data_IF_016761976391
#
_entry.id   IF_016761976391
#
_cell.length_a   1.000
_cell.length_b   1.000
_cell.length_c   1.000
_cell.angle_alpha   90.00
_cell.angle_beta   90.00
_cell.angle_gamma   90.00
#
_symmetry.space_group_name_H-M   'P 1'
#
loop_
_entity.id
_entity.type
_entity.pdbx_description
1 polymer ?
#
# COMPACT_ATOMS: atom_id res chain seq x y z
N UNK A 1 13.52 33.49 28.97
CA UNK A 1 14.54 34.06 27.80
C UNK A 1 13.29 33.33 26.41
N UNK A 2 12.28 34.21 26.31
CA UNK A 2 11.72 33.95 25.27
C UNK A 2 11.23 35.07 24.39
N UNK A 3 12.37 35.89 23.63
CA UNK A 3 12.25 36.67 23.05
C UNK A 3 13.42 37.07 21.45
N UNK A 4 13.49 35.91 21.14
CA UNK A 4 14.26 36.35 20.31
C UNK A 4 14.11 35.65 18.70
N UNK A 5 12.81 35.02 18.28
CA UNK A 5 12.94 34.31 17.09
C UNK A 5 11.56 34.72 16.19
N UNK A 6 11.12 35.96 16.40
CA UNK A 6 9.86 36.43 15.24
C UNK A 6 9.62 37.89 14.70
N UNK A 7 11.23 38.23 13.81
CA UNK A 7 12.02 39.02 12.93
C UNK A 7 11.88 39.09 12.04
N UNK A 8 11.66 39.42 11.09
CA UNK A 8 12.05 39.36 9.61
C UNK A 8 11.31 37.83 9.16
N UNK A 9 11.07 37.68 7.75
CA UNK A 9 10.79 38.86 6.54
C UNK A 9 9.28 38.91 6.41
N UNK A 10 8.60 39.58 6.05
CA UNK A 10 7.54 40.28 5.03
C UNK A 10 8.27 41.21 4.28
N UNK A 11 8.34 41.27 2.73
CA UNK A 11 8.00 42.68 2.24
C UNK A 11 6.74 42.91 1.34
N UNK A 12 5.90 43.64 1.50
CA UNK A 12 5.23 44.01 0.69
C UNK A 12 5.63 45.63 0.42
N UNK A 13 6.12 45.82 -0.71
CA UNK A 13 4.87 46.94 -2.19
C UNK A 13 6.31 47.10 -2.81
N UNK A 14 5.44 47.68 -4.43
CA UNK A 14 4.48 48.28 -4.41
C UNK A 14 4.42 48.35 -6.21
N UNK A 15 3.54 48.09 -6.73
CA UNK A 15 2.80 49.30 -8.26
C UNK A 15 3.68 49.73 -9.35
N UNK A 16 3.28 49.43 -10.42
CA UNK A 16 2.93 50.04 -11.73
C UNK A 16 2.18 49.39 -12.41
N UNK A 17 0.95 50.34 -12.82
CA UNK A 17 -0.05 49.83 -14.01
C UNK A 17 0.32 51.09 -15.30
N UNK A 18 0.19 50.28 -16.07
CA UNK A 18 -0.67 50.57 -17.41
C UNK A 18 -0.66 49.87 -18.76
N UNK A 19 -1.81 49.42 -19.10
CA UNK A 19 -2.78 49.43 -20.73
C UNK A 19 -1.77 48.36 -21.60
N UNK A 20 -3.08 47.77 -21.74
CA UNK A 20 -3.78 47.48 -23.65
C UNK A 20 -3.11 47.45 -24.19
N UNK A 21 -2.99 45.81 -25.14
CA UNK A 21 -3.67 46.46 -26.58
C UNK A 21 -4.14 45.05 -27.16
N UNK A 22 -5.22 45.06 -27.52
CA UNK A 22 -6.05 43.82 -27.99
C UNK A 22 -5.95 43.22 -29.69
N UNK A 23 -5.37 42.57 -29.91
CA UNK A 23 -5.80 41.73 -31.73
C UNK A 23 -5.17 40.24 -30.55
N UNK A 24 -5.63 39.19 -31.37
CA UNK A 24 -6.79 38.65 -32.59
C UNK A 24 -6.55 37.71 -33.50
N UNK A 25 -7.23 36.72 -33.73
CA UNK A 25 -7.07 35.66 -34.81
C UNK A 25 -5.76 34.39 -34.24
N UNK A 26 -6.59 33.18 -34.30
CA UNK A 26 -6.98 32.10 -35.26
C UNK A 26 -6.62 30.83 -35.75
N UNK A 27 -6.63 29.90 -35.16
CA UNK A 27 -6.04 28.69 -35.82
C UNK A 27 -5.61 27.52 -35.45
N UNK A 28 -5.39 26.02 -34.87
CA UNK A 28 -4.28 25.28 -34.38
C UNK A 28 -3.96 24.25 -35.57
N UNK A 29 -2.97 24.12 -36.14
CA UNK A 29 -2.14 22.99 -36.79
C UNK A 29 -0.52 23.10 -36.80
N UNK A 30 0.06 22.36 -36.63
CA UNK A 30 1.51 21.94 -36.96
C UNK A 30 2.04 21.00 -35.95
N UNK A 31 1.79 19.81 -35.79
CA UNK A 31 3.36 19.34 -35.25
C UNK A 31 4.16 19.13 -36.45
N UNK A 32 5.84 18.86 -36.03
CA UNK A 32 6.51 18.31 -36.89
C UNK A 32 7.26 17.14 -36.24
N UNK A 33 6.66 15.60 -36.78
CA UNK A 33 7.67 14.53 -36.59
C UNK A 33 9.09 14.76 -37.11
N UNK A 34 10.07 13.97 -36.00
CA UNK A 34 11.38 14.06 -36.11
C UNK A 34 12.39 12.78 -35.39
N UNK A 35 12.76 12.00 -35.27
CA UNK A 35 13.77 11.08 -36.03
C UNK A 35 13.43 9.42 -36.40
N UNK A 36 13.22 8.87 -37.79
CA UNK A 36 14.39 8.76 -38.42
C UNK A 36 15.41 7.36 -37.98
N UNK A 37 15.54 6.43 -38.97
CA UNK A 37 16.09 5.22 -38.80
C UNK A 37 17.90 5.52 -38.57
N UNK A 38 18.28 4.31 -38.46
CA UNK A 38 19.62 4.02 -38.97
C UNK A 38 20.50 3.04 -37.94
N UNK A 39 20.54 1.48 -38.48
CA UNK A 39 21.30 0.21 -38.39
C UNK A 39 22.34 0.20 -38.29
N UNK A 40 22.87 -0.71 -37.19
CA UNK A 40 24.17 -2.27 -37.89
C UNK A 40 24.63 -2.69 -36.74
N UNK A 41 24.87 -4.22 -36.71
CA UNK A 41 25.46 -5.39 -36.67
C UNK A 41 27.40 -5.11 -36.16
N UNK A 42 27.72 -5.18 -35.51
CA UNK A 42 28.77 -6.19 -35.54
C UNK A 42 29.41 -6.62 -34.14
N UNK A 43 30.04 -7.69 -34.28
CA UNK A 43 30.67 -8.73 -33.32
C UNK A 43 32.10 -8.72 -33.10
N UNK A 44 32.58 -8.67 -31.95
CA UNK A 44 34.08 -9.07 -31.38
C UNK A 44 34.19 -9.17 -30.43
N UNK A 45 35.23 -10.69 -29.92
CA UNK A 45 35.44 -11.25 -28.06
C UNK A 45 36.21 -9.70 -27.93
N UNK A 46 36.43 -10.35 -26.00
CA UNK A 46 37.59 -10.50 -25.79
C UNK A 46 38.31 -9.46 -24.70
N UNK A 47 38.30 -9.79 -23.16
CA UNK A 47 39.05 -9.17 -22.34
C UNK A 47 38.51 -8.91 -21.12
N UNK A 48 38.76 -9.11 -20.20
CA UNK A 48 39.07 -9.58 -18.28
C UNK A 48 39.58 -7.88 -18.23
N UNK A 49 38.95 -7.47 -17.18
CA UNK A 49 39.28 -6.35 -16.51
C UNK A 49 38.29 -5.79 -15.21
N UNK A 50 38.76 -5.87 -13.75
CA UNK A 50 38.20 -5.79 -12.69
C UNK A 50 38.31 -4.15 -12.57
N UNK A 51 37.19 -3.92 -11.46
CA UNK A 51 37.61 -2.83 -10.81
C UNK A 51 36.01 -1.30 -10.90
N UNK A 52 35.45 -1.75 -9.88
CA UNK A 52 34.80 -0.62 -8.79
C UNK A 52 34.02 0.32 -9.75
N UNK A 53 32.53 0.24 -8.34
CA UNK A 53 31.64 1.27 -8.38
C UNK A 53 30.54 1.52 -8.95
N UNK A 54 29.50 1.48 -8.38
CA UNK A 54 28.39 1.51 -8.69
C UNK A 54 27.14 1.52 -7.35
N UNK A 55 26.36 2.66 -6.74
CA UNK A 55 25.96 2.17 -5.90
C UNK A 55 24.26 1.49 -6.67
N UNK A 56 23.95 0.26 -5.87
CA UNK A 56 22.78 -0.08 -6.13
C UNK A 56 21.99 0.06 -4.61
N UNK A 57 20.64 1.18 -5.19
CA UNK A 57 19.60 1.11 -4.25
C UNK A 57 18.85 0.10 -4.18
N UNK A 58 18.91 -0.47 -2.83
CA UNK A 58 18.30 -1.68 -2.67
C UNK A 58 16.29 -1.29 -2.48
N UNK A 59 15.83 -0.78 -3.53
CA UNK A 59 14.30 -0.63 -3.41
C UNK A 59 13.82 -2.25 -3.53
N UNK A 60 12.57 -2.00 -3.09
CA UNK A 60 11.48 -3.28 -3.83
C UNK A 60 11.66 -3.40 -4.61
N UNK A 61 12.34 -5.21 -5.28
CA UNK A 61 11.53 -5.15 -6.35
C UNK A 61 10.66 -5.50 -6.71
N UNK A 62 9.40 -4.41 -6.83
CA UNK A 62 8.89 -4.39 -7.55
C UNK A 62 9.30 -4.09 -9.21
N UNK A 63 9.45 -4.93 -10.02
CA UNK A 63 9.69 -4.63 -11.50
C UNK A 63 9.17 -3.74 -11.54
N UNK A 64 10.08 -2.78 -12.35
CA UNK A 64 9.15 -1.53 -12.76
C UNK A 64 7.72 -1.27 -13.69
N UNK A 65 6.88 -1.69 -13.18
CA UNK A 65 5.25 -1.42 -13.75
C UNK A 65 5.56 0.08 -14.75
N UNK A 66 5.17 -0.50 -16.02
CA UNK A 66 4.90 0.74 -16.87
C UNK A 66 3.92 1.87 -16.43
N UNK A 67 3.21 1.38 -15.94
CA UNK A 67 1.83 1.83 -15.53
C UNK A 67 1.11 1.56 -13.93
N UNK A 68 1.51 2.61 -13.25
CA UNK A 68 1.04 2.48 -11.62
C UNK A 68 -0.14 2.21 -11.08
N UNK A 69 -0.60 2.08 -9.92
CA UNK A 69 -2.16 1.75 -9.83
C UNK A 69 -2.95 3.06 -9.97
N UNK A 70 -2.04 4.54 -9.58
CA UNK A 70 -2.56 5.72 -10.05
C UNK A 70 -3.33 5.86 -11.73
N UNK A 71 -2.61 4.93 -12.84
CA UNK A 71 -3.31 5.57 -14.03
C UNK A 71 -4.32 4.60 -13.93
N UNK A 72 -4.48 3.47 -13.49
CA UNK A 72 -5.91 2.21 -13.42
C UNK A 72 -7.09 3.25 -13.08
N UNK A 73 -6.93 4.57 -11.89
CA UNK A 73 -7.70 5.37 -11.90
C UNK A 73 -8.28 6.71 -13.09
N UNK A 74 -7.39 6.86 -13.70
CA UNK A 74 -7.64 7.49 -14.64
C UNK A 74 -8.83 7.56 -15.94
N UNK A 75 -8.95 6.19 -16.14
CA UNK A 75 -9.64 5.65 -17.04
C UNK A 75 -10.80 6.31 -17.12
N UNK A 76 -12.10 6.72 -17.89
CA UNK A 76 -13.10 6.82 -17.80
C UNK A 76 -14.62 5.93 -17.07
N UNK A 77 -15.28 6.43 -16.21
CA UNK A 77 -16.20 5.56 -15.56
C UNK A 77 -17.18 4.51 -16.47
N UNK A 78 -17.20 4.99 -17.47
CA UNK A 78 -18.15 4.09 -18.77
C UNK A 78 -17.35 2.68 -19.03
N UNK A 79 -16.66 2.39 -18.93
CA UNK A 79 -15.48 0.70 -18.97
C UNK A 79 -15.83 0.17 -18.28
N UNK A 80 -16.46 0.47 -17.01
CA UNK A 80 -17.13 -0.34 -16.01
C UNK A 80 -17.74 -1.65 -16.19
N UNK A 81 -18.55 -1.83 -17.28
CA UNK A 81 -19.45 -3.04 -17.71
C UNK A 81 -18.48 -3.79 -17.93
N UNK A 82 -18.60 -4.97 -17.56
CA UNK A 82 -18.01 -6.68 -18.70
C UNK A 82 -18.19 -7.18 -19.49
N UNK A 83 -19.46 -6.36 -20.15
CA UNK A 83 -19.82 -7.30 -21.28
C UNK A 83 -18.87 -6.60 -22.39
N UNK A 84 -17.81 -5.78 -22.08
CA UNK A 84 -17.03 -5.12 -23.47
C UNK A 84 -15.60 -6.28 -23.61
N UNK A 85 -15.21 -6.47 -22.63
CA UNK A 85 -14.00 -7.39 -22.83
C UNK A 85 -13.69 -8.28 -23.55
N UNK A 86 -14.81 -8.98 -24.44
CA UNK A 86 -14.70 -9.43 -25.80
C UNK A 86 -14.70 -8.75 -26.61
N UNK A 87 -15.38 -7.30 -26.92
CA UNK A 87 -15.58 -6.45 -27.68
C UNK A 87 -13.98 -5.59 -27.57
N UNK A 88 -13.40 -5.29 -26.77
CA UNK A 88 -12.10 -4.76 -26.42
C UNK A 88 -11.52 -5.73 -26.80
N UNK A 89 -11.21 -7.09 -26.55
CA UNK A 89 -10.34 -7.92 -27.00
C UNK A 89 -10.55 -8.11 -29.06
N UNK A 90 -11.93 -7.81 -29.48
CA UNK A 90 -12.19 -7.55 -30.62
C UNK A 90 -11.66 -6.17 -31.32
N UNK A 91 -11.77 -4.91 -30.63
CA UNK A 91 -11.30 -4.06 -30.89
C UNK A 91 -9.94 -3.72 -30.64
N UNK A 92 -9.07 -4.38 -30.18
CA UNK A 92 -7.93 -4.66 -29.84
C UNK A 92 -7.03 -5.58 -31.33
N UNK A 93 -7.83 -6.45 -31.71
CA UNK A 93 -7.75 -7.28 -33.08
C UNK A 93 -8.03 -6.48 -34.11
N UNK A 94 -9.16 -5.85 -34.48
CA UNK A 94 -9.43 -4.74 -35.25
C UNK A 94 -8.24 -4.01 -35.66
N UNK A 95 -7.78 -3.50 -34.48
CA UNK A 95 -6.37 -1.84 -34.19
C UNK A 95 -4.97 -2.87 -34.32
N UNK A 96 -5.06 -3.82 -34.53
CA UNK A 96 -3.69 -4.14 -34.25
C UNK A 96 -2.75 -3.73 -32.79
N UNK A 97 -3.48 -3.68 -31.98
CA UNK A 97 -2.91 -3.20 -30.87
C UNK A 97 -2.65 -3.97 -30.00
N UNK A 98 -2.98 -5.63 -29.93
CA UNK A 98 -2.52 -6.83 -29.03
C UNK A 98 -1.59 -6.88 -28.96
N UNK A 99 -0.75 -7.06 -27.89
CA UNK A 99 0.09 -7.22 -27.46
C UNK A 99 -0.24 -8.51 -26.69
N UNK A 100 1.01 -9.22 -25.77
CA UNK A 100 0.83 -9.95 -24.80
C UNK A 100 0.70 -9.05 -23.28
N UNK A 101 1.34 -8.10 -23.44
CA UNK A 101 1.09 -7.01 -22.19
C UNK A 101 -0.41 -6.24 -22.48
N UNK A 102 -0.70 -5.66 -22.86
CA UNK A 102 -2.06 -5.63 -22.54
C UNK A 102 -3.29 -6.99 -22.50
N UNK A 103 -2.83 -8.05 -23.27
CA UNK A 103 -3.78 -8.90 -22.65
C UNK A 103 -3.94 -9.00 -20.91
N UNK A 104 -2.48 -9.09 -21.14
CA UNK A 104 -2.37 -9.28 -19.30
C UNK A 104 -2.37 -8.16 -18.21
N UNK A 105 -2.88 -6.91 -18.71
CA UNK A 105 -3.40 -6.11 -18.37
C UNK A 105 -4.74 -6.27 -18.16
N UNK A 106 -5.64 -6.62 -18.95
CA UNK A 106 -7.03 -7.19 -19.38
C UNK A 106 -7.13 -8.23 -18.08
N UNK A 107 -6.17 -8.71 -18.18
CA UNK A 107 -6.37 -10.61 -17.18
C UNK A 107 -6.39 -9.94 -15.88
N UNK A 108 -5.22 -8.47 -15.43
CA UNK A 108 -5.31 -8.19 -13.88
C UNK A 108 -6.91 -7.38 -13.65
N UNK A 109 -7.29 -6.86 -14.76
CA UNK A 109 -8.62 -6.37 -14.53
C UNK A 109 -9.80 -7.18 -13.84
N UNK A 110 -9.82 -8.55 -15.06
CA UNK A 110 -10.62 -9.37 -14.72
C UNK A 110 -10.72 -10.01 -13.23
N UNK A 111 -9.26 -10.22 -12.73
CA UNK A 111 -9.09 -10.63 -11.58
C UNK A 111 -9.32 -9.61 -10.36
N UNK A 112 -8.68 -8.91 -10.74
CA UNK A 112 -9.77 -7.29 -9.84
C UNK A 112 -10.88 -7.54 -9.61
N UNK A 113 -11.69 -7.46 -10.28
CA UNK A 113 -12.93 -7.88 -10.50
C UNK A 113 -14.34 -9.26 -10.01
N UNK A 114 -13.20 -10.10 -9.36
CA UNK A 114 -13.15 -11.44 -9.26
C UNK A 114 -13.70 -12.33 -10.60
N UNK A 115 -13.89 -11.40 -11.66
CA UNK A 115 -14.19 -12.65 -12.69
C UNK A 115 -12.80 -13.40 -13.39
N UNK A 116 -13.09 -14.58 -12.68
CA UNK A 116 -11.63 -15.68 -13.33
C UNK A 116 -12.01 -16.04 -14.66
N UNK A 117 -13.72 -16.27 -14.80
CA UNK A 117 -13.86 -16.77 -16.20
C UNK A 117 -13.48 -15.83 -17.20
N UNK A 118 -13.45 -14.28 -16.91
CA UNK A 118 -12.94 -13.95 -18.08
C UNK A 118 -11.80 -13.53 -18.16
N UNK A 119 -10.71 -13.47 -16.70
CA UNK A 119 -9.54 -13.59 -17.06
C UNK A 119 -8.87 -15.27 -17.81
N UNK A 120 -9.43 -16.36 -17.47
CA UNK A 120 -9.12 -17.20 -18.16
C UNK A 120 -9.30 -17.34 -19.69
N UNK A 121 -10.72 -16.80 -19.98
CA UNK A 121 -10.66 -16.72 -21.33
C UNK A 121 -9.85 -15.99 -22.09
N UNK A 122 -9.82 -14.79 -21.67
CA UNK A 122 -8.77 -13.33 -22.05
C UNK A 122 -7.30 -14.32 -22.33
N UNK A 123 -6.54 -14.78 -21.62
CA UNK A 123 -5.95 -15.95 -21.56
C UNK A 123 -6.03 -16.63 -22.79
N UNK A 124 -6.40 -17.83 -23.06
CA UNK A 124 -7.06 -18.91 -24.00
C UNK A 124 -7.29 -17.91 -25.63
N UNK A 125 -7.58 -16.35 -25.84
CA UNK A 125 -7.65 -15.75 -26.57
C UNK A 125 -6.47 -15.61 -27.29
N UNK A 126 -5.32 -15.29 -26.63
CA UNK A 126 -4.06 -15.14 -26.62
C UNK A 126 -3.32 -16.18 -28.61
N UNK A 127 -3.36 -17.07 -28.76
CA UNK A 127 -3.76 -18.01 -29.75
C UNK A 127 -4.07 -16.94 -31.04
N UNK A 128 -5.50 -16.71 -31.24
CA UNK A 128 -6.16 -16.27 -31.78
C UNK A 128 -6.10 -14.85 -32.61
N UNK A 129 -5.17 -14.21 -31.85
CA UNK A 129 -4.19 -12.84 -31.66
C UNK A 129 -2.77 -13.33 -32.34
N UNK A 130 -2.87 -14.31 -32.54
CA UNK A 130 -1.34 -14.13 -33.32
C UNK A 130 -0.44 -15.06 -32.14
N UNK A 131 -0.57 -15.13 -30.90
CA UNK A 131 0.80 -14.93 -29.79
C UNK A 131 0.26 -16.84 -29.40
N UNK A 132 1.78 -17.59 -29.13
CA UNK A 132 0.87 -18.65 -28.71
C UNK A 132 1.65 -18.60 -26.85
N UNK A 133 0.87 -18.59 -26.15
CA UNK A 133 1.47 -18.30 -25.01
C UNK A 133 2.01 -20.02 -23.93
N UNK A 134 3.54 -19.13 -23.51
CA UNK A 134 4.15 -19.90 -23.18
C UNK A 134 4.06 -20.03 -21.58
N UNK A 135 4.83 -21.14 -20.94
CA UNK A 135 5.36 -20.61 -19.67
C UNK A 135 5.14 -19.42 -18.86
N UNK A 136 5.91 -18.33 -19.31
CA UNK A 136 5.74 -17.06 -18.78
C UNK A 136 4.56 -16.67 -18.63
N UNK A 137 3.54 -16.63 -19.79
CA UNK A 137 2.11 -15.94 -19.74
C UNK A 137 1.37 -16.67 -18.69
N UNK A 138 1.43 -17.55 -18.72
CA UNK A 138 0.66 -18.95 -17.54
C UNK A 138 0.59 -18.70 -16.35
N UNK A 139 2.48 -18.37 -15.64
CA UNK A 139 3.14 -17.71 -14.75
C UNK A 139 2.58 -16.49 -14.45
N UNK A 140 2.26 -15.50 -15.40
CA UNK A 140 1.47 -14.25 -15.33
C UNK A 140 -0.10 -14.52 -14.75
N UNK A 141 -0.36 -15.21 -15.52
CA UNK A 141 -2.02 -15.39 -15.12
C UNK A 141 -2.29 -16.29 -13.91
N UNK A 142 -1.27 -16.84 -13.61
CA UNK A 142 -1.58 -17.49 -12.46
C UNK A 142 -1.37 -16.62 -11.02
N UNK A 143 -0.24 -15.60 -11.36
CA UNK A 143 0.38 -14.65 -10.11
C UNK A 143 -1.03 -13.78 -10.27
N UNK A 144 -1.04 -13.28 -11.56
CA UNK A 144 -2.52 -12.40 -11.43
C UNK A 144 -4.02 -12.74 -10.47
N UNK A 145 -3.72 -14.34 -11.06
CA UNK A 145 -5.61 -14.90 -9.96
C UNK A 145 -4.74 -14.14 -8.26
N UNK A 146 -3.49 -15.47 -7.97
CA UNK A 146 -2.97 -15.17 -6.42
C UNK A 146 -3.15 -14.00 -5.83
N UNK A 147 -2.80 -12.66 -6.41
CA UNK A 147 -2.57 -11.54 -6.34
C UNK A 147 -4.06 -10.30 -6.31
N UNK A 148 -4.99 -10.85 -6.28
CA UNK A 148 -6.50 -10.55 -6.60
C UNK A 148 -7.08 -12.26 -5.24
N UNK A 149 -6.36 -12.76 -5.00
CA UNK A 149 -6.83 -13.84 -3.80
C UNK A 149 -7.67 -14.78 -4.61
N UNK A 150 -7.80 -14.94 -5.69
CA UNK A 150 -8.50 -15.92 -6.35
C UNK A 150 -7.63 -17.36 -6.12
N UNK A 151 -7.26 -17.92 -5.21
CA UNK A 151 -6.17 -19.00 -5.36
C UNK A 151 -5.94 -20.01 -5.77
N UNK A 152 -7.80 -20.67 -5.13
CA UNK A 152 -8.18 -21.94 -5.33
C UNK A 152 -8.04 -22.19 -7.03
N UNK A 153 -8.42 -20.89 -7.88
CA UNK A 153 -8.90 -21.33 -9.09
C UNK A 153 -7.68 -20.87 -9.93
N UNK A 154 -6.50 -20.34 -9.43
CA UNK A 154 -5.24 -20.31 -9.63
C UNK A 154 -4.52 -21.91 -9.50
N UNK A 155 -4.54 -22.52 -8.28
CA UNK A 155 -4.32 -23.82 -8.16
C UNK A 155 -4.81 -24.87 -9.30
N UNK A 156 -6.52 -25.16 -8.75
CA UNK A 156 -7.49 -25.30 -9.98
C UNK A 156 -6.60 -25.71 -11.30
N UNK A 157 -6.57 -24.12 -11.72
CA UNK A 157 -5.56 -24.22 -12.91
C UNK A 157 -4.42 -24.65 -13.47
N UNK A 158 -3.69 -24.31 -12.03
CA UNK A 158 -2.30 -25.03 -12.53
C UNK A 158 -2.32 -26.86 -12.37
N UNK A 159 -3.07 -26.97 -11.54
CA UNK A 159 -3.63 -28.81 -11.50
C UNK A 159 -4.25 -29.08 -12.83
N UNK A 160 -5.04 -28.48 -13.83
CA UNK A 160 -5.56 -29.08 -14.74
C UNK A 160 -4.70 -28.77 -16.46
N UNK A 161 -3.94 -28.11 -16.04
CA UNK A 161 -2.94 -27.66 -17.19
C UNK A 161 -1.79 -28.44 -17.54
N UNK A 162 -1.27 -29.40 -17.11
CA UNK A 162 -0.22 -30.65 -16.68
C UNK A 162 0.06 -30.63 -18.22
N UNK A 163 -0.85 -31.09 -19.13
CA UNK A 163 -0.51 -31.54 -20.56
C UNK A 163 -0.34 -30.41 -21.30
N UNK A 164 -0.47 -28.79 -21.45
CA UNK A 164 -0.21 -27.75 -22.48
C UNK A 164 0.93 -27.29 -21.64
N UNK A 165 1.18 -27.17 -20.04
CA UNK A 165 2.24 -26.11 -19.22
C UNK A 165 2.87 -27.58 -18.35
N UNK A 166 4.35 -27.81 -18.28
CA UNK A 166 4.66 -28.79 -17.51
C UNK A 166 4.81 -28.03 -15.87
N UNK A 167 4.58 -29.11 -15.44
CA UNK A 167 4.55 -28.65 -13.98
C UNK A 167 6.22 -28.25 -13.36
N UNK A 168 6.46 -26.80 -13.21
CA UNK A 168 7.63 -26.55 -12.77
C UNK A 168 7.42 -26.06 -10.94
N UNK A 169 8.68 -26.23 -10.52
CA UNK A 169 8.78 -25.54 -9.06
C UNK A 169 8.54 -23.95 -9.11
N UNK A 170 7.96 -23.35 -10.17
CA UNK A 170 7.96 -21.61 -10.44
C UNK A 170 6.57 -21.48 -10.13
N UNK A 171 5.79 -22.53 -10.93
CA UNK A 171 4.57 -22.40 -10.74
C UNK A 171 3.80 -22.71 -9.59
N UNK A 172 4.46 -23.96 -9.22
CA UNK A 172 3.71 -24.10 -7.58
C UNK A 172 4.03 -23.44 -6.34
N UNK A 173 5.38 -22.34 -6.61
CA UNK A 173 5.74 -21.56 -5.52
C UNK A 173 4.52 -20.25 -5.64
N UNK A 174 3.99 -19.66 -7.15
CA UNK A 174 3.13 -18.51 -7.32
C UNK A 174 1.92 -18.96 -6.20
N UNK A 175 1.33 -20.35 -6.63
CA UNK A 175 0.17 -20.88 -5.89
C UNK A 175 0.20 -20.64 -3.93
N UNK A 176 1.61 -21.40 -3.99
CA UNK A 176 1.84 -21.71 -2.63
C UNK A 176 2.18 -20.35 -2.06
N UNK A 177 2.66 -19.21 -2.68
CA UNK A 177 2.65 -17.62 -1.92
C UNK A 177 1.31 -17.30 -1.69
N UNK A 178 0.69 -17.83 -3.31
CA UNK A 178 -0.58 -16.52 -2.76
C UNK A 178 -1.67 -17.51 -1.46
N UNK A 179 -1.24 -18.52 -1.57
CA UNK A 179 -2.15 -19.57 0.12
C UNK A 179 -1.29 -18.83 1.55
N UNK A 180 -0.21 -18.68 1.14
CA UNK A 180 0.65 -18.66 2.27
C UNK A 180 0.45 -17.16 2.76
N UNK A 181 0.75 -15.96 2.24
CA UNK A 181 0.47 -14.57 2.32
C UNK A 181 -0.63 -13.80 1.66
N UNK A 182 -1.01 -14.07 0.72
CA UNK A 182 -2.18 -13.62 0.31
C UNK A 182 -3.87 -13.62 1.10
N UNK A 183 -3.73 -14.81 0.74
CA UNK A 183 -4.98 -15.58 1.46
C UNK A 183 -4.58 -15.58 3.30
N UNK A 184 -3.42 -16.34 3.47
CA UNK A 184 -2.79 -16.60 4.49
C UNK A 184 -3.63 -17.70 5.32
N UNK A 185 -4.17 -18.78 4.32
CA UNK A 185 -4.47 -20.04 4.97
C UNK A 185 -3.28 -21.16 5.55
N UNK A 186 -3.25 -21.13 6.43
CA UNK A 186 -2.08 -22.10 7.06
C UNK A 186 -2.54 -23.74 6.82
N UNK A 187 -3.81 -23.55 6.81
CA UNK A 187 -4.33 -25.17 6.12
C UNK A 187 -4.13 -25.50 4.68
N UNK A 188 -4.46 -24.50 3.97
CA UNK A 188 -4.29 -25.09 2.32
C UNK A 188 -2.98 -24.67 2.15
N UNK A 189 -2.14 -23.85 2.88
CA UNK A 189 -0.60 -23.30 2.46
C UNK A 189 0.08 -25.07 2.97
N UNK A 190 -0.41 -25.78 4.29
CA UNK A 190 -0.16 -27.18 4.43
C UNK A 190 -0.46 -28.15 3.28
N UNK A 191 -1.61 -28.49 2.90
CA UNK A 191 -2.64 -29.30 2.05
C UNK A 191 -1.71 -29.23 0.94
N UNK A 192 -1.13 -27.72 -0.16
CA UNK A 192 -0.65 -27.37 -1.33
C UNK A 192 1.05 -27.95 -0.80
N UNK A 193 1.13 -27.53 0.27
CA UNK A 193 2.80 -28.04 0.25
C UNK A 193 2.61 -29.78 0.35
N UNK A 194 2.12 -30.41 0.80
CA UNK A 194 1.92 -31.88 0.69
C UNK A 194 1.92 -32.47 -0.63
N UNK A 195 1.07 -31.72 -1.58
CA UNK A 195 0.71 -31.99 -2.82
C UNK A 195 1.34 -31.77 -3.49
N UNK A 196 2.68 -30.55 -3.30
CA UNK A 196 4.20 -30.24 -4.13
C UNK A 196 4.74 -32.09 -4.19
N UNK A 197 4.78 -32.98 -2.69
CA UNK A 197 5.75 -33.77 -2.67
C UNK A 197 5.53 -34.74 -3.58
N UNK A 198 3.97 -35.32 -3.18
CA UNK A 198 3.01 -36.23 -3.62
C UNK A 198 3.71 -36.26 -5.77
N UNK A 199 3.01 -34.64 -5.94
CA UNK A 199 3.41 -34.48 -7.47
C UNK A 199 5.29 -34.65 -7.85
N UNK A 200 6.06 -34.93 -6.95
CA UNK A 200 7.41 -34.89 -7.10
C UNK A 200 8.11 -33.71 -7.83
N UNK A 201 7.44 -32.42 -6.90
CA UNK A 201 8.32 -31.18 -7.56
C UNK A 201 8.67 -30.81 -5.97
N UNK A 202 10.15 -30.72 -6.89
CA UNK A 202 10.65 -30.16 -5.59
C UNK A 202 10.81 -28.63 -5.07
N UNK A 203 10.67 -28.65 -3.89
CA UNK A 203 10.67 -27.72 -2.84
C UNK A 203 12.47 -26.68 -3.00
N UNK A 204 12.08 -25.40 -3.33
CA UNK A 204 13.34 -24.95 -2.99
C UNK A 204 13.44 -23.46 -2.16
N UNK A 205 14.28 -22.75 -2.06
CA UNK A 205 14.20 -21.74 -1.40
C UNK A 205 12.91 -20.51 -1.39
N UNK A 206 12.22 -20.54 -2.41
CA UNK A 206 11.24 -19.78 -2.48
C UNK A 206 10.25 -20.47 -1.91
N UNK A 207 10.05 -21.68 -1.75
CA UNK A 207 8.90 -22.81 -1.46
C UNK A 207 9.02 -22.43 0.38
N UNK A 208 9.86 -22.90 0.79
CA UNK A 208 10.45 -22.66 1.96
C UNK A 208 10.09 -21.65 2.64
N UNK A 209 10.51 -20.61 1.85
CA UNK A 209 10.74 -18.77 2.39
C UNK A 209 9.04 -18.60 2.74
N UNK A 210 8.24 -18.97 1.69
CA UNK A 210 7.09 -18.95 2.27
C UNK A 210 6.45 -19.63 2.55
N UNK A 211 6.37 -20.71 3.29
CA UNK A 211 5.91 -21.45 4.39
C UNK A 211 6.52 -21.01 5.60
N UNK A 212 7.72 -21.03 5.38
CA UNK A 212 8.49 -19.84 6.88
C UNK A 212 7.82 -18.69 7.14
N UNK A 213 7.71 -18.04 6.26
CA UNK A 213 6.78 -16.75 6.52
C UNK A 213 5.41 -17.16 6.91
N UNK A 214 4.88 -17.78 6.28
CA UNK A 214 3.67 -17.85 6.62
C UNK A 214 3.51 -18.16 8.17
N UNK A 215 3.85 -19.76 8.78
CA UNK A 215 3.51 -19.67 9.96
C UNK A 215 4.48 -18.71 11.05
N UNK A 216 4.99 -18.05 10.57
CA UNK A 216 6.33 -16.83 11.18
C UNK A 216 4.95 -15.89 11.64
N UNK A 217 4.05 -15.72 10.71
CA UNK A 217 3.21 -14.36 10.94
C UNK A 217 1.78 -15.09 11.55
N UNK A 218 1.60 -16.49 11.38
CA UNK A 218 0.48 -17.07 12.45
C UNK A 218 1.13 -17.32 13.92
N UNK A 219 2.37 -17.08 13.88
CA UNK A 219 2.94 -17.14 15.71
C UNK A 219 3.25 -18.99 15.56
N UNK A 220 4.07 -19.93 15.12
CA UNK A 220 3.83 -21.32 15.42
C UNK A 220 4.85 -21.37 14.93
N UNK A 221 6.34 -21.31 16.20
CA UNK A 221 7.64 -20.86 16.39
C UNK A 221 7.48 -22.17 16.07
N UNK A 222 6.95 -23.80 16.64
CA UNK A 222 7.36 -24.90 16.18
C UNK A 222 7.86 -25.19 15.08
N UNK A 223 6.96 -24.73 14.34
CA UNK A 223 6.18 -25.19 12.85
C UNK A 223 7.91 -24.63 11.58
N UNK A 224 8.07 -23.19 12.45
CA UNK A 224 8.93 -22.55 11.40
C UNK A 224 10.42 -22.84 12.05
N UNK A 225 10.86 -23.36 13.32
CA UNK A 225 12.02 -23.83 13.75
C UNK A 225 12.14 -25.25 12.93
N UNK A 226 11.08 -26.11 12.81
CA UNK A 226 11.67 -27.64 12.21
C UNK A 226 11.77 -27.05 10.43
N UNK A 227 10.33 -26.12 9.98
CA UNK A 227 10.60 -25.81 8.10
C UNK A 227 12.34 -25.39 8.10
N UNK A 228 13.06 -24.68 9.10
CA UNK A 228 13.88 -24.26 9.23
C UNK A 228 15.19 -24.79 8.67
N UNK A 229 15.22 -26.50 9.92
CA UNK A 229 16.32 -27.01 10.07
C UNK A 229 16.11 -28.27 8.96
N UNK A 230 14.67 -28.72 8.14
CA UNK A 230 14.50 -29.38 7.40
C UNK A 230 15.17 -28.71 5.62
N UNK A 231 14.86 -27.64 5.71
CA UNK A 231 15.69 -26.68 4.50
C UNK A 231 16.52 -27.33 4.87
N UNK A 232 17.69 -26.72 5.92
CA UNK A 232 19.31 -26.92 5.90
C UNK A 232 19.57 -28.84 5.85
N UNK A 233 18.74 -29.23 6.65
CA UNK A 233 18.86 -31.27 5.85
C UNK A 233 18.58 -30.99 4.46
N UNK A 234 17.78 -30.77 3.76
CA UNK A 234 17.31 -31.12 2.18
C UNK A 234 18.82 -30.00 1.82
N UNK A 235 19.88 -29.34 2.15
CA UNK A 235 21.01 -28.84 1.47
C UNK A 235 20.66 -27.26 0.71
N UNK A 236 19.26 -26.70 1.22
CA UNK A 236 18.50 -25.51 0.76
C UNK A 236 18.98 -24.08 1.48
N UNK A 237 20.18 -23.34 0.76
CA UNK A 237 20.79 -22.09 2.15
C UNK A 237 19.63 -21.12 2.04
N UNK A 238 18.98 -21.19 3.35
CA UNK A 238 18.65 -19.63 3.25
C UNK A 238 19.21 -18.43 2.92
N UNK A 239 18.17 -17.49 2.30
CA UNK A 239 18.67 -16.39 2.32
C UNK A 239 18.13 -15.44 2.91
N UNK A 240 18.54 -14.38 2.89
CA UNK A 240 18.24 -13.11 3.88
C UNK A 240 16.46 -12.80 4.29
N UNK A 241 15.40 -13.39 3.64
CA UNK A 241 14.02 -13.28 3.95
C UNK A 241 13.75 -14.46 4.75
N UNK A 242 14.52 -15.63 4.09
CA UNK A 242 13.74 -16.67 5.41
C UNK A 242 14.49 -16.09 7.04
N UNK A 243 15.87 -15.51 6.66
CA UNK A 243 16.46 -15.46 8.30
C UNK A 243 15.58 -14.10 8.88
N UNK A 244 15.24 -13.37 8.06
CA UNK A 244 14.21 -12.11 8.37
C UNK A 244 13.05 -12.76 8.87
N UNK A 245 12.26 -13.93 8.37
CA UNK A 245 10.87 -14.48 9.02
C UNK A 245 11.55 -15.14 9.92
N UNK A 246 12.44 -15.97 10.18
CA UNK A 246 12.70 -16.52 11.28
C UNK A 246 12.91 -16.12 12.68
N UNK A 247 14.10 -15.04 12.50
CA UNK A 247 14.13 -13.84 13.23
C UNK A 247 12.46 -13.27 13.55
N UNK A 248 11.46 -12.94 12.88
CA UNK A 248 10.55 -12.49 13.13
C UNK A 248 9.88 -13.48 13.97
N UNK A 249 9.50 -15.06 13.45
CA UNK A 249 8.59 -15.48 14.78
C UNK A 249 9.38 -15.73 15.97
N UNK A 250 10.82 -15.67 16.14
CA UNK A 250 11.37 -15.75 18.00
C UNK A 250 10.99 -14.29 18.15
N UNK A 251 11.16 -13.52 17.71
CA UNK A 251 10.44 -12.11 18.25
C UNK A 251 9.26 -11.63 18.34
N UNK A 252 8.68 -12.63 17.74
CA UNK A 252 7.22 -12.97 18.62
C UNK A 252 6.25 -13.76 19.55
N UNK A 253 7.79 -14.58 19.29
CA UNK A 253 7.64 -16.17 20.33
C UNK A 253 8.41 -15.31 21.81
N UNK A 254 8.19 -14.14 21.86
CA UNK A 254 9.43 -13.81 23.07
C UNK A 254 11.00 -14.21 23.01
N UNK A 255 11.20 -14.78 22.19
CA UNK A 255 12.47 -15.84 22.14
C UNK A 255 13.58 -14.42 21.81
N UNK A 256 13.70 -13.38 22.10
CA UNK A 256 14.52 -12.06 21.74
C UNK A 256 16.06 -13.09 21.36
N UNK A 257 16.56 -13.20 22.51
CA UNK A 257 18.48 -13.55 22.40
C UNK A 257 18.38 -14.86 21.73
N UNK A 258 17.79 -15.29 21.07
CA UNK A 258 17.98 -16.17 20.00
C UNK A 258 17.54 -15.21 19.04
N UNK A 259 16.72 -14.97 18.41
CA UNK A 259 16.36 -13.60 17.60
C UNK A 259 17.45 -13.43 17.28
N UNK A 260 18.08 -12.43 18.49
CA UNK A 260 19.56 -11.40 18.59
C UNK A 260 20.52 -12.66 17.86
N UNK A 261 20.90 -13.89 18.50
CA UNK A 261 21.94 -14.89 18.01
C UNK A 261 21.89 -15.23 16.48
N UNK A 262 20.54 -15.59 15.77
CA UNK A 262 20.30 -15.60 14.79
C UNK A 262 20.64 -14.67 13.60
N UNK A 263 20.46 -13.36 14.30
CA UNK A 263 21.38 -12.43 13.54
C UNK A 263 22.22 -11.67 13.67
N UNK A 264 23.04 -12.51 14.49
CA UNK A 264 24.45 -12.94 14.02
C UNK A 264 25.42 -13.66 13.74
N UNK A 265 24.10 -15.05 13.59
CA UNK A 265 24.51 -16.20 12.64
C UNK A 265 24.33 -16.16 11.13
N UNK A 266 23.83 -14.85 10.92
CA UNK A 266 23.01 -14.68 9.54
C UNK A 266 24.82 -13.89 9.07
N UNK A 267 25.53 -12.85 9.82
CA UNK A 267 26.38 -11.90 9.24
C UNK A 267 27.83 -13.24 9.41
N UNK A 268 27.95 -14.45 9.85
CA UNK A 268 29.09 -15.30 10.40
C UNK A 268 28.52 -15.96 8.90
N UNK A 269 27.75 -16.18 8.02
CA UNK A 269 27.42 -16.83 7.22
C UNK A 269 27.57 -16.04 6.22
N UNK A 270 27.75 -14.75 6.15
CA UNK A 270 28.49 -14.27 4.70
C UNK A 270 26.76 -13.48 4.46
N UNK A 271 25.46 -13.02 5.29
CA UNK A 271 24.84 -12.59 4.94
C UNK A 271 24.02 -11.51 5.54
N UNK A 272 24.65 -10.68 5.18
CA UNK A 272 24.27 -9.07 6.18
C UNK A 272 23.31 -8.65 6.40
N UNK A 273 22.76 -8.16 7.82
CA UNK A 273 21.34 -7.90 7.73
C UNK A 273 21.20 -6.84 7.29
N UNK A 274 19.95 -6.07 7.11
CA UNK A 274 19.63 -5.12 6.41
C UNK A 274 18.24 -4.19 7.82
N UNK A 275 18.07 -3.14 7.24
CA UNK A 275 16.61 -2.98 7.72
C UNK A 275 15.95 -3.36 7.79
N UNK A 276 15.32 -4.49 7.41
CA UNK A 276 14.45 -5.07 6.68
C UNK A 276 14.00 -6.46 8.31
N UNK A 277 15.52 -6.98 8.42
CA UNK A 277 15.82 -7.68 9.49
C UNK A 277 15.67 -7.01 10.79
N UNK A 278 15.81 -5.84 11.23
CA UNK A 278 15.62 -4.98 11.95
C UNK A 278 14.41 -4.77 12.27
N UNK A 279 13.64 -4.29 11.07
CA UNK A 279 11.97 -4.40 10.89
C UNK A 279 11.45 -5.98 11.71
N UNK A 280 11.83 -6.85 11.01
CA UNK A 280 11.43 -8.44 11.66
C UNK A 280 11.75 -8.50 13.11
N UNK A 281 12.39 -7.61 13.76
CA UNK A 281 12.59 -7.65 15.31
C UNK A 281 11.75 -6.46 15.91
N UNK A 282 11.75 -5.69 15.88
CA UNK A 282 11.14 -3.78 15.98
C UNK A 282 9.36 -4.59 16.41
N UNK A 283 8.73 -4.68 15.26
CA UNK A 283 7.32 -4.89 14.97
C UNK A 283 7.10 -5.67 15.66
N UNK A 284 7.31 -7.32 15.71
CA UNK A 284 7.18 -8.05 17.07
C UNK A 284 7.01 -7.75 18.39
N UNK A 285 8.32 -7.17 18.93
CA UNK A 285 8.53 -6.59 19.99
C UNK A 285 7.59 -5.36 20.44
N UNK A 286 7.04 -4.63 19.35
CA UNK A 286 6.15 -3.42 19.75
C UNK A 286 5.13 -3.90 19.45
N UNK A 287 4.07 -4.95 18.68
CA UNK A 287 3.02 -5.65 19.24
C UNK A 287 3.16 -6.34 20.17
N UNK A 288 4.45 -7.03 21.34
CA UNK A 288 4.46 -7.61 22.35
C UNK A 288 4.30 -7.16 23.59
N UNK A 289 3.90 -5.45 23.25
CA UNK A 289 3.78 -4.65 24.08
C UNK A 289 5.42 -4.75 24.86
N UNK A 290 6.95 -4.80 24.10
CA UNK A 290 8.40 -4.53 24.50
C UNK A 290 8.77 -3.34 23.91
N UNK A 291 8.45 -2.14 24.29
CA UNK A 291 8.74 -1.23 23.90
C UNK A 291 10.28 -0.68 24.14
N UNK A 292 10.76 -1.33 24.99
CA UNK A 292 12.11 -0.95 25.58
C UNK A 292 12.86 -1.64 24.68
N UNK A 293 12.65 -2.87 24.76
CA UNK A 293 13.37 -3.58 23.80
C UNK A 293 13.71 -3.17 22.10
N UNK A 294 12.32 -3.40 21.31
CA UNK A 294 12.18 -2.29 19.99
C UNK A 294 13.00 -1.37 20.26
N UNK A 295 13.14 -0.57 20.88
CA UNK A 295 14.07 1.30 21.23
C UNK A 295 15.48 0.52 21.18
N UNK A 296 15.73 -0.65 21.72
CA UNK A 296 17.56 -0.89 22.14
C UNK A 296 17.48 -1.73 20.40
N UNK A 297 16.50 -1.80 19.80
CA UNK A 297 16.98 -2.69 18.75
C UNK A 297 16.72 -1.89 17.29
N UNK A 298 16.30 -0.33 17.71
CA UNK A 298 16.35 0.97 16.63
C UNK A 298 17.88 1.40 16.94
N UNK A 299 18.09 1.81 18.27
CA UNK A 299 19.65 1.56 18.65
C UNK A 299 20.47 0.92 18.10
N UNK A 300 20.69 -0.21 18.15
CA UNK A 300 21.59 -1.49 17.68
C UNK A 300 21.54 -1.43 16.02
N UNK A 301 20.38 -0.32 15.29
CA UNK A 301 20.14 -0.43 13.92
C UNK A 301 20.95 0.58 13.17
N UNK A 302 20.52 1.88 14.04
CA UNK A 302 21.27 2.82 14.15
C UNK A 302 22.76 2.79 14.23
N UNK A 303 23.37 1.87 15.20
CA UNK A 303 24.95 1.70 15.32
C UNK A 303 25.57 1.18 14.51
N UNK A 304 25.16 0.28 13.79
CA UNK A 304 25.25 -0.47 12.64
C UNK A 304 25.52 0.30 10.97
N UNK A 305 25.20 1.48 11.29
CA UNK A 305 24.72 2.77 10.14
C UNK A 305 23.59 1.68 9.23
N UNK A 306 22.36 1.73 9.72
CA UNK A 306 21.58 1.20 8.60
C UNK A 306 19.93 2.25 9.08
N UNK A 307 19.52 2.43 8.26
CA UNK A 307 18.52 3.72 7.86
C UNK A 307 17.37 3.53 8.02
N UNK A 308 16.59 3.71 9.59
CA UNK A 308 15.45 3.57 9.76
C UNK A 308 14.25 3.68 8.42
N UNK A 309 13.52 2.85 8.41
CA UNK A 309 12.22 2.98 7.60
C UNK A 309 10.99 3.27 8.12
N UNK A 310 9.90 3.99 7.06
CA UNK A 310 8.87 4.35 7.52
C UNK A 310 7.91 3.23 8.66
N UNK A 311 8.33 1.93 7.78
CA UNK A 311 8.03 0.77 8.45
C UNK A 311 8.20 0.56 10.22
N UNK A 312 9.73 0.92 10.05
CA UNK A 312 10.12 1.09 11.39
C UNK A 312 9.04 1.74 12.69
N UNK A 313 9.02 3.65 12.24
CA UNK A 313 8.50 4.39 12.59
C UNK A 313 6.95 3.96 12.98
N UNK A 314 6.62 3.20 11.77
CA UNK A 314 5.16 3.27 11.98
C UNK A 314 5.06 2.03 13.53
N UNK A 315 5.94 1.17 13.25
CA UNK A 315 5.42 0.38 14.65
C UNK A 315 5.85 1.00 16.04
N UNK A 316 6.73 1.76 15.76
CA UNK A 316 6.58 2.41 17.54
C UNK A 316 5.81 3.74 17.88
N UNK A 317 5.57 4.05 16.42
CA UNK A 317 4.55 5.12 16.32
C UNK A 317 3.04 4.48 17.23
N UNK A 318 2.62 3.37 16.38
CA UNK A 318 1.44 2.27 16.93
C UNK A 318 1.50 2.24 18.35
N UNK A 319 2.44 2.23 19.26
CA UNK A 319 2.50 1.43 20.28
C UNK A 319 2.60 2.29 21.34
N UNK A 320 3.33 4.33 20.64
CA UNK A 320 3.39 4.86 21.45
C UNK A 320 1.59 5.67 22.46
N UNK A 321 2.34 6.01 23.70
CA UNK A 321 0.76 6.67 24.30
C UNK A 321 0.58 7.35 25.02
N UNK A 322 0.75 8.62 24.68
CA UNK A 322 0.97 9.91 24.59
C UNK A 322 1.18 10.73 23.30
N UNK A 323 0.34 11.56 23.40
CA UNK A 323 0.86 12.61 22.54
C UNK A 323 2.07 13.49 22.09
N UNK A 324 2.99 13.41 23.24
CA UNK A 324 4.46 13.48 23.30
C UNK A 324 5.34 12.56 22.69
N UNK A 325 5.52 11.38 22.65
CA UNK A 325 5.67 10.54 22.70
C UNK A 325 5.96 10.48 20.77
N UNK A 326 4.36 10.71 20.24
CA UNK A 326 4.40 10.62 18.99
C UNK A 326 4.78 11.75 18.79
N UNK A 327 4.81 13.04 19.27
CA UNK A 327 5.72 14.13 18.17
C UNK A 327 6.81 14.20 18.29
N UNK A 328 7.53 13.46 19.16
CA UNK A 328 9.30 13.01 19.66
C UNK A 328 9.71 11.89 18.17
N UNK A 329 8.78 10.96 18.07
CA UNK A 329 9.20 9.96 17.18
C UNK A 329 9.02 10.50 15.66
N UNK A 330 8.25 11.45 15.40
CA UNK A 330 7.99 12.26 14.49
C UNK A 330 9.09 13.16 13.97
N UNK A 331 9.92 13.97 14.93
CA UNK A 331 11.02 14.83 15.17
C UNK A 331 12.36 13.78 15.13
N UNK A 332 12.08 12.93 15.28
CA UNK A 332 13.28 11.71 14.99
C UNK A 332 13.44 11.21 13.86
N UNK A 333 11.87 11.02 13.57
CA UNK A 333 12.27 10.57 11.80
C UNK A 333 12.76 11.71 10.86
N UNK A 334 12.31 12.73 11.02
CA UNK A 334 13.06 14.08 10.28
C UNK A 334 14.49 14.21 10.58
N UNK A 335 15.14 14.05 11.90
CA UNK A 335 16.36 13.86 12.11
C UNK A 335 16.99 13.11 11.30
N UNK A 336 16.85 11.87 10.78
CA UNK A 336 17.14 10.52 10.78
C UNK A 336 16.55 10.35 9.50
N UNK A 337 15.83 11.66 8.51
CA UNK A 337 16.16 12.18 7.02
C UNK A 337 14.94 10.68 6.48
N UNK A 338 14.37 10.32 7.07
CA UNK A 338 13.15 9.64 6.99
C UNK A 338 11.74 10.19 6.79
N UNK A 339 11.45 10.75 5.81
CA UNK A 339 9.80 11.78 5.70
C UNK A 339 8.66 10.86 5.98
N UNK A 340 7.81 11.77 7.03
CA UNK A 340 6.44 10.95 7.04
C UNK A 340 5.59 11.13 6.08
N UNK A 341 5.23 9.88 5.43
CA UNK A 341 3.79 9.17 4.17
C UNK A 341 2.81 9.82 4.71
N UNK A 342 2.08 9.81 3.29
CA UNK A 342 0.30 9.83 4.18
C UNK A 342 -0.24 9.21 4.57
N UNK A 343 0.38 8.09 4.82
CA UNK A 343 0.08 6.63 5.56
C UNK A 343 0.33 6.56 7.22
N UNK A 344 1.62 8.03 7.02
CA UNK A 344 2.06 8.52 8.38
C UNK A 344 0.58 9.22 9.57
N UNK A 345 0.30 10.12 8.56
CA UNK A 345 -0.30 10.92 9.37
C UNK A 345 -1.88 10.40 9.24
N UNK A 346 -2.63 9.77 8.46
CA UNK A 346 -3.44 8.72 8.24
C UNK A 346 -3.45 8.33 9.70
N UNK A 347 -2.87 7.25 9.87
CA UNK A 347 -2.64 6.72 10.70
C UNK A 347 -2.02 7.48 12.52
N UNK A 348 -1.80 8.25 12.50
CA UNK A 348 -1.56 9.02 13.48
C UNK A 348 -3.37 9.81 13.41
N UNK A 349 -3.39 10.47 12.73
CA UNK A 349 -5.30 11.09 13.12
C UNK A 349 -5.92 10.09 13.36
N UNK A 350 -6.21 9.11 12.94
CA UNK A 350 -7.33 7.57 13.92
C UNK A 350 -6.46 7.56 15.24
N UNK A 351 -5.31 7.56 15.58
CA UNK A 351 -5.21 7.86 17.14
C UNK A 351 -5.06 8.84 17.49
N UNK A 352 -5.20 10.03 17.28
CA UNK A 352 -5.29 11.18 17.96
C UNK A 352 -7.36 11.20 18.10
N UNK A 353 -7.45 10.73 16.90
CA UNK A 353 -9.46 10.74 17.19
C UNK A 353 -10.01 9.93 18.71
N UNK A 354 -9.05 8.39 18.19
CA UNK A 354 -9.30 8.01 19.39
C UNK A 354 -8.75 8.05 20.31
N UNK A 355 -7.73 8.76 21.04
CA UNK A 355 -7.32 9.47 21.99
C UNK A 355 -8.63 11.11 22.49
N UNK A 356 -9.22 11.15 21.84
CA UNK A 356 -9.97 12.30 21.74
C UNK A 356 -9.13 13.84 21.89
N UNK A 357 -7.91 14.02 21.17
CA UNK A 357 -6.93 14.86 21.47
C UNK A 357 -7.16 15.83 20.18
N UNK A 358 -7.98 16.41 19.86
CA UNK A 358 -8.31 17.49 18.92
C UNK A 358 -7.35 18.20 18.37
N UNK A 359 -6.70 18.89 18.94
CA UNK A 359 -5.40 20.20 18.79
C UNK A 359 -4.36 18.90 18.34
N UNK A 360 -4.09 17.71 18.32
CA UNK A 360 -3.43 16.84 17.85
C UNK A 360 -3.72 16.43 16.50
N UNK A 361 -4.55 16.38 16.31
CA UNK A 361 -5.39 15.92 15.04
C UNK A 361 -4.96 17.40 13.96
N UNK A 362 -5.47 18.45 14.58
CA UNK A 362 -5.34 20.20 13.80
C UNK A 362 -3.88 20.05 13.49
N UNK A 363 -3.14 19.84 14.35
CA UNK A 363 -1.28 20.31 14.21
C UNK A 363 -1.01 19.00 13.41
N UNK A 364 -1.57 17.69 13.23
CA UNK A 364 -0.76 16.89 12.06
C UNK A 364 -1.68 17.27 10.86
N UNK A 365 -3.15 18.02 10.20
CA UNK A 365 -3.38 18.33 9.57
C UNK A 365 -2.51 19.44 8.63
N UNK A 366 -2.74 20.34 9.51
CA UNK A 366 -1.68 21.72 9.49
C UNK A 366 -0.27 20.94 9.00
N UNK A 367 0.72 19.92 9.35
CA UNK A 367 1.49 19.93 9.11
C UNK A 367 1.79 18.76 8.05
N UNK A 368 0.95 18.74 6.97
CA UNK A 368 0.97 17.55 6.08
C UNK A 368 1.48 18.25 4.59
N UNK A 369 1.30 19.99 4.22
CA UNK A 369 1.57 20.59 3.44
C UNK A 369 2.55 20.99 3.50
N UNK A 370 3.33 21.20 4.93
CA UNK A 370 4.89 21.37 5.37
C UNK A 370 5.52 20.50 4.96
N UNK A 371 5.34 19.30 5.01
CA UNK A 371 5.66 17.89 4.55
C UNK A 371 5.87 17.63 2.89
N UNK A 372 5.25 18.23 2.04
CA UNK A 372 5.08 18.46 0.58
C UNK A 372 3.75 17.48 0.26
N UNK A 373 2.62 17.17 1.23
CA UNK A 373 1.88 16.23 1.20
C UNK A 373 0.44 17.13 1.23
N UNK A 374 -0.50 16.89 0.23
CA UNK A 374 -1.81 16.98 0.14
C UNK A 374 -2.96 16.20 0.34
N UNK A 375 -3.52 16.60 1.37
CA UNK A 375 -4.20 15.17 1.59
C UNK A 375 -5.30 14.66 0.98
N UNK A 376 -5.60 13.60 0.62
CA UNK A 376 -6.22 12.57 -0.42
C UNK A 376 -7.38 12.00 -0.13
N UNK A 377 -8.57 11.76 -0.89
CA UNK A 377 -9.44 11.27 0.00
C UNK A 377 -9.55 10.38 1.36
N UNK A 378 -8.39 9.52 0.78
CA UNK A 378 -8.32 8.78 2.25
C UNK A 378 -8.51 9.37 3.68
N UNK A 379 -7.38 10.36 3.50
CA UNK A 379 -7.16 11.42 5.22
C UNK A 379 -8.51 12.25 5.06
N UNK A 380 -9.36 12.71 3.99
CA UNK A 380 -10.59 13.21 4.34
C UNK A 380 -11.66 12.28 5.23
N UNK A 381 -11.45 10.90 4.49
CA UNK A 381 -12.64 10.39 5.06
C UNK A 381 -12.03 9.65 6.45
N UNK A 382 -11.31 9.89 7.16
CA UNK A 382 -10.67 9.52 8.42
C UNK A 382 -11.06 10.30 9.38
N UNK A 383 -10.37 11.51 8.86
CA UNK A 383 -10.51 12.91 9.79
C UNK A 383 -12.00 12.97 9.93
N UNK A 384 -12.92 13.49 8.85
CA UNK A 384 -14.49 13.67 8.69
C UNK A 384 -15.35 12.45 9.98
N UNK A 385 -14.81 11.36 9.48
CA UNK A 385 -15.33 10.39 10.44
C UNK A 385 -14.84 10.31 11.73
N UNK A 386 -13.68 10.56 12.17
CA UNK A 386 -13.38 10.74 13.34
C UNK A 386 -13.95 11.67 14.36
N UNK A 387 -13.76 13.52 13.36
CA UNK A 387 -14.21 14.31 14.19
C UNK A 387 -15.61 14.06 14.47
N UNK A 388 -16.56 12.93 13.35
CA UNK A 388 -17.94 13.35 13.56
C UNK A 388 -18.40 12.39 15.30
N UNK A 389 -17.39 11.01 15.17
CA UNK A 389 -17.55 9.93 16.16
C UNK A 389 -17.44 10.43 17.50
N UNK A 390 -16.37 11.63 17.54
CA UNK A 390 -16.04 12.38 18.74
C UNK A 390 -16.97 13.44 19.17
N UNK A 391 -17.96 14.06 18.40
CA UNK A 391 -19.10 14.84 18.57
C UNK A 391 -18.49 16.36 17.95
N UNK A 392 -17.75 16.69 17.12
CA UNK A 392 -17.22 17.64 16.66
C UNK A 392 -17.64 17.58 14.98
N UNK A 393 -19.30 17.78 15.03
CA UNK A 393 -19.82 17.65 13.84
C UNK A 393 -20.14 18.73 13.17
N UNK A 394 -19.75 19.89 13.81
CA UNK A 394 -19.69 21.32 12.60
C UNK A 394 -18.36 21.23 11.70
N UNK A 395 -17.29 20.84 12.53
CA UNK A 395 -15.86 20.60 11.86
C UNK A 395 -15.63 19.15 10.97
N UNK A 396 -16.62 18.47 11.52
CA UNK A 396 -16.54 17.17 10.40
C UNK A 396 -17.38 17.41 8.92
N UNK A 397 -18.40 18.32 9.37
CA UNK A 397 -19.18 18.78 7.90
C UNK A 397 -18.21 19.86 7.39
N UNK A 398 -17.71 20.90 7.65
CA UNK A 398 -16.41 22.02 7.15
C UNK A 398 -15.63 21.09 6.39
N UNK A 399 -15.05 19.43 6.60
CA UNK A 399 -13.95 19.00 6.01
C UNK A 399 -14.62 18.30 4.93
N UNK A 400 -15.90 17.88 5.15
CA UNK A 400 -16.88 17.10 4.15
C UNK A 400 -17.43 18.21 3.19
N UNK A 401 -17.90 19.35 3.38
CA UNK A 401 -18.04 19.95 1.48
C UNK A 401 -16.60 20.90 1.58
N UNK A 402 -15.21 20.50 1.97
CA UNK A 402 -13.67 21.17 1.39
C UNK A 402 -13.42 19.71 0.87
N UNK A 403 -13.38 18.76 1.20
CA UNK A 403 -13.47 17.65 0.48
C UNK A 403 -14.30 17.52 -0.88
N UNK A 404 -15.37 17.39 -1.14
CA UNK A 404 -16.10 17.49 -2.60
C UNK A 404 -15.87 18.97 -3.03
N UNK A 405 -15.43 19.96 -2.55
CA UNK A 405 -14.71 21.41 -3.15
C UNK A 405 -13.59 20.88 -4.08
N UNK A 406 -12.49 20.02 -3.52
CA UNK A 406 -11.33 19.45 -4.37
C UNK A 406 -12.08 18.03 -5.26
N UNK A 407 -12.81 18.09 -4.94
CA UNK A 407 -12.96 17.08 -6.31
C UNK A 407 -13.46 15.81 -5.93
N UNK A 408 -13.31 15.51 -4.44
CA UNK A 408 -12.95 13.99 -4.18
C UNK A 408 -14.25 13.01 -3.85
N UNK A 409 -14.54 11.95 -4.11
CA UNK A 409 -16.44 11.58 -4.18
C UNK A 409 -16.52 11.30 -2.72
N UNK A 410 -17.10 11.66 -1.56
CA UNK A 410 -17.48 10.83 -0.34
C UNK A 410 -18.26 9.07 -0.86
N UNK A 411 -17.52 8.85 0.18
CA UNK A 411 -18.19 7.65 0.43
C UNK A 411 -20.01 7.73 0.72
N UNK A 412 -20.36 6.42 -0.06
CA UNK A 412 -22.00 6.60 0.60
C UNK A 412 -22.06 6.38 2.08
N UNK A 413 -21.57 5.59 2.92
CA UNK A 413 -21.32 6.02 4.18
C UNK A 413 -20.92 6.95 5.26
N UNK A 414 -20.31 7.55 4.48
CA UNK A 414 -19.92 8.95 5.14
C UNK A 414 -21.04 10.26 4.50
N UNK A 415 -21.33 10.01 3.57
CA UNK A 415 -22.20 11.43 2.94
C UNK A 415 -23.94 10.96 3.53
N UNK A 416 -24.00 9.32 4.18
CA UNK A 416 -25.28 9.32 4.92
C UNK A 416 -25.31 9.67 6.30
N UNK A 417 -23.80 9.53 6.76
CA UNK A 417 -23.89 10.04 8.06
C UNK A 417 -23.77 11.53 8.31
N UNK A 418 -23.15 12.36 7.16
CA UNK A 418 -23.30 13.70 7.27
C UNK A 418 -24.84 14.23 7.18
N UNK A 419 -25.42 13.66 6.03
CA UNK A 419 -26.68 14.28 6.12
C UNK A 419 -27.55 13.91 6.83
N UNK A 420 -27.78 12.51 7.26
CA UNK A 420 -28.17 12.71 8.62
C UNK A 420 -28.39 13.29 9.30
N UNK A 421 -27.33 13.92 9.77
CA UNK A 421 -27.07 15.29 11.03
C UNK A 421 -27.33 16.38 10.70
N UNK A 422 -27.14 16.88 9.32
CA UNK A 422 -28.01 18.34 9.12
C UNK A 422 -28.99 18.39 8.42
N UNK A 423 -29.73 16.79 8.38
CA UNK A 423 -31.38 17.08 8.23
C UNK A 423 -32.10 17.28 9.60
N UNK A 424 -31.22 16.85 10.85
CA UNK A 424 -31.45 16.66 12.30
C UNK A 424 -31.53 18.41 12.62
N UNK A 425 -30.30 19.05 12.44
CA UNK A 425 -30.32 20.08 12.72
C UNK A 425 -31.45 21.22 11.87
N UNK A 426 -31.43 20.53 10.78
CA UNK A 426 -32.44 21.70 10.31
C UNK A 426 -34.02 21.65 11.04
N UNK A 427 -34.78 20.77 11.48
CA UNK A 427 -35.53 20.18 11.83
C UNK A 427 -35.33 20.82 13.16
N UNK A 428 -34.51 20.70 14.05
CA UNK A 428 -34.26 21.38 15.21
C UNK A 428 -34.43 23.26 15.27
N UNK A 429 -33.82 23.50 14.15
CA UNK A 429 -34.51 25.07 14.26
C UNK A 429 -35.51 25.40 13.39
N UNK A 430 -35.94 24.54 12.76
CA UNK A 430 -37.41 24.61 12.48
C UNK A 430 -38.60 24.94 13.84
N UNK A 431 -38.20 23.69 14.61
CA UNK A 431 -38.90 24.11 15.31
C UNK A 431 -38.81 24.86 17.05
N UNK A 432 -37.40 25.49 17.19
CA UNK A 432 -36.74 26.51 17.91
C UNK A 432 -37.76 28.22 16.75
N UNK A 433 -37.67 27.83 15.92
CA UNK A 433 -38.39 28.83 15.38
C UNK A 433 -40.09 29.18 15.37
N UNK A 434 -40.76 28.34 16.23
CA UNK A 434 -42.12 28.05 16.27
C UNK A 434 -42.16 28.48 17.66
N UNK A 435 -41.26 27.90 18.18
CA UNK A 435 -41.54 28.30 19.81
C UNK A 435 -41.87 29.98 20.31
N UNK A 436 -40.53 30.66 19.29
CA UNK A 436 -40.36 31.99 19.96
C UNK A 436 -41.84 33.06 19.60
N UNK A 437 -42.91 32.08 18.16
CA UNK A 437 -43.87 33.17 18.11
C UNK A 437 -45.13 32.65 19.07
N UNK A 438 -44.96 32.19 20.12
CA UNK A 438 -46.10 32.09 21.05
C UNK A 438 -46.52 32.88 22.91
N UNK A 439 -45.40 33.67 22.60
CA UNK A 439 -45.35 34.44 24.04
C UNK A 439 -45.35 35.78 24.09
N UNK A 440 -47.28 35.81 23.86
CA UNK A 440 -47.54 37.40 24.68
C UNK A 440 -48.96 37.44 24.37
N UNK A 441 -49.71 36.30 25.42
CA UNK A 441 -50.69 36.71 25.74
C UNK A 441 -51.11 37.40 27.06
N UNK A 442 -51.45 38.97 26.78
CA UNK A 442 -51.12 39.75 27.77
C UNK A 442 -52.59 39.16 28.95
N UNK A 443 -52.54 38.78 29.78
CA UNK A 443 -53.51 38.68 31.08
C UNK A 443 -53.71 39.67 31.28
N UNK A 444 -55.30 40.07 30.79
CA UNK A 444 -56.28 41.50 31.41
C UNK A 444 -56.41 41.07 32.93
N UNK A 445 -56.57 41.44 34.04
CA UNK A 445 -57.53 40.99 34.94
C UNK A 445 -58.25 41.94 34.55
N UNK A 446 -59.43 41.62 34.67
CA UNK A 446 -60.88 42.47 34.96
C UNK A 446 -61.46 42.24 36.59
N UNK A 447 -61.73 43.63 36.62
CA UNK A 447 -62.39 43.80 38.32
C UNK A 447 -63.72 43.81 38.60
N UNK A 448 -64.24 43.20 39.45
CA UNK A 448 -65.18 42.43 39.62
C UNK A 448 -66.29 44.03 39.66
N UNK A 449 -68.16 43.42 39.29
CA UNK A 449 -69.17 43.82 40.32
C UNK A 449 -70.06 42.89 39.86
#
# INVERSE_FOLDING_TARGET
MLRSLLARAIPRSSSAAAAATTRGFTDPRSFPLLFREGSRLSTSQGGIGNGGGGGGNGGDGEEDDPFSFADLQKLPPDHRRFDDARALLDQMRRSSLASPAAVMLLIRRYCAARDVAGAVAAFRALPSLGFRPGVAEFHGLLTALCRYKNVQDAEHLLLSSEKEFPFETKSFNVVLNGWCNMVRSVREAKRFWNAMEIKGIKRDVVSYGSMISCFSKAGSLDTVMKLFNRMKEAGVIPDRKIYNAVVYALAKGRCVNEAKALVRSMEEKGVAPDTATFNSLIRPLCKARQVQEARKMLDDMLGRGLSPSVRTFHALLDVARSPIEVFDLLDKMKELQCDPEMDTFIMLIRKFCRWRQHDSVEKLWSAMPANGLSPDRSAYIVLIHGLFLNGRLEESAKYYEEMKAKGFPPEKKTEEMIQAWLSGRELAKASASVGSRGGSVSLRSNPRK
#
